data_IF_682325963406
#
_entry.id   IF_682325963406
#
_cell.length_a   1.000
_cell.length_b   1.000
_cell.length_c   1.000
_cell.angle_alpha   90.00
_cell.angle_beta   90.00
_cell.angle_gamma   90.00
#
_symmetry.space_group_name_H-M   'P 1'
#
loop_
_entity.id
_entity.type
_entity.pdbx_description
1 polymer ?
#
# COMPACT_ATOMS: atom_id res chain seq x y z
N UNK A 1 -4.71 -3.45 -24.93
CA UNK A 1 -5.74 -3.32 -23.89
C UNK A 1 -5.03 -2.16 -22.61
N UNK A 2 -5.40 -0.07 -22.46
CA UNK A 2 -5.02 0.62 -21.85
C UNK A 2 -5.09 0.14 -20.37
N UNK A 3 -3.99 0.29 -19.53
CA UNK A 3 -4.33 0.20 -17.75
C UNK A 3 -6.14 1.32 -16.95
N UNK A 4 -6.20 1.10 -16.82
CA UNK A 4 -7.68 1.34 -15.71
C UNK A 4 -7.05 2.70 -15.39
N UNK A 5 -6.03 2.98 -14.60
CA UNK A 5 -5.26 4.55 -14.45
C UNK A 5 -5.49 5.34 -15.59
N UNK A 6 -5.44 5.11 -16.84
CA UNK A 6 -5.07 5.47 -17.99
C UNK A 6 -6.87 6.35 -18.43
N UNK A 7 -7.77 4.92 -18.36
CA UNK A 7 -9.39 5.67 -18.39
C UNK A 7 -9.70 6.83 -17.52
N UNK A 8 -9.28 6.47 -16.53
CA UNK A 8 -10.16 7.48 -15.47
C UNK A 8 -9.77 8.78 -15.35
N UNK A 9 -8.56 8.85 -16.01
CA UNK A 9 -8.67 10.45 -16.80
C UNK A 9 -8.91 10.87 -18.11
N UNK A 10 -9.38 10.18 -18.82
CA UNK A 10 -10.47 10.32 -19.97
C UNK A 10 -11.76 10.83 -19.64
N UNK A 11 -11.79 10.80 -18.19
CA UNK A 11 -13.65 10.95 -17.62
C UNK A 11 -13.71 12.82 -17.62
N UNK A 12 -14.38 13.23 -17.92
CA UNK A 12 -14.42 14.78 -17.94
C UNK A 12 -15.07 15.33 -16.65
N UNK A 13 -15.85 13.88 -15.73
CA UNK A 13 -15.60 14.55 -13.96
C UNK A 13 -14.63 14.11 -13.25
N UNK A 14 -13.73 13.62 -14.04
CA UNK A 14 -12.28 13.62 -13.16
C UNK A 14 -11.39 14.63 -13.26
N UNK A 15 -10.89 15.11 -11.84
CA UNK A 15 -10.19 16.29 -11.54
C UNK A 15 -8.55 15.67 -11.53
N UNK A 16 -7.65 15.54 -12.79
CA UNK A 16 -6.62 15.28 -12.26
C UNK A 16 -5.73 15.39 -11.21
N UNK A 17 -5.34 16.69 -11.04
CA UNK A 17 -5.50 16.86 -9.87
C UNK A 17 -5.03 16.64 -8.47
N UNK A 18 -6.56 15.81 -8.47
CA UNK A 18 -6.66 15.15 -7.24
C UNK A 18 -6.96 13.73 -7.07
N UNK A 19 -6.20 12.83 -7.44
CA UNK A 19 -6.37 11.34 -8.06
C UNK A 19 -4.90 10.84 -6.75
N UNK A 20 -5.97 10.19 -6.19
CA UNK A 20 -5.69 9.38 -4.39
C UNK A 20 -5.49 7.68 -5.30
N UNK A 21 -4.63 7.37 -4.87
CA UNK A 21 -4.40 5.56 -4.75
C UNK A 21 -4.27 5.01 -3.27
N UNK A 22 -5.56 4.30 -3.34
CA UNK A 22 -5.37 3.40 -1.66
C UNK A 22 -5.64 1.95 -1.57
N UNK A 23 -4.95 1.33 -1.34
CA UNK A 23 -4.79 -0.30 -0.74
C UNK A 23 -3.50 -0.47 -0.10
N UNK A 24 -2.94 -1.80 -0.85
CA UNK A 24 -1.45 -2.59 -0.50
C UNK A 24 -1.01 -2.02 -1.05
N UNK A 25 0.05 -2.81 -1.20
CA UNK A 25 1.60 -2.77 -1.91
C UNK A 25 1.81 -2.56 -3.48
N UNK A 26 -0.01 -3.25 -4.31
CA UNK A 26 -0.10 -2.91 -5.24
C UNK A 26 -0.29 -1.17 -5.91
N UNK A 27 -1.34 -0.56 -4.72
CA UNK A 27 -1.48 1.09 -4.73
C UNK A 27 0.09 1.44 -4.64
N UNK A 28 0.94 1.11 -4.14
CA UNK A 28 2.51 1.44 -4.31
C UNK A 28 3.11 1.31 -5.46
N UNK A 29 3.08 0.19 -6.07
CA UNK A 29 3.57 0.21 -7.11
C UNK A 29 2.91 1.01 -8.71
N UNK A 30 2.02 1.23 -8.22
CA UNK A 30 0.76 1.77 -9.23
C UNK A 30 1.34 3.17 -9.59
N UNK A 31 1.50 3.99 -7.50
CA UNK A 31 2.07 4.65 -7.68
C UNK A 31 3.47 5.43 -8.12
N UNK A 32 4.40 4.82 -8.28
CA UNK A 32 5.90 4.55 -8.70
C UNK A 32 5.52 4.00 -10.43
N UNK A 33 4.84 4.09 -10.42
CA UNK A 33 4.99 3.58 -11.94
C UNK A 33 3.39 4.61 -12.85
N UNK A 34 2.68 5.61 -11.99
CA UNK A 34 2.23 6.81 -12.89
C UNK A 34 1.93 8.06 -11.74
N UNK A 35 2.50 8.51 -12.83
CA UNK A 35 3.02 10.25 -12.18
C UNK A 35 2.17 10.71 -11.48
N UNK A 36 1.00 10.89 -12.37
CA UNK A 36 -0.50 11.41 -12.02
C UNK A 36 -1.18 10.80 -10.69
N UNK A 37 -1.00 10.02 -9.96
CA UNK A 37 -1.31 10.21 -8.83
C UNK A 37 -0.60 11.56 -7.83
N UNK A 38 -1.61 11.47 -7.40
CA UNK A 38 -1.10 12.97 -6.39
C UNK A 38 -1.04 12.69 -4.46
N UNK A 39 -1.92 11.94 -4.54
CA UNK A 39 -1.59 11.12 -2.89
C UNK A 39 -1.54 9.58 -2.74
N UNK A 40 -1.25 8.82 -2.09
CA UNK A 40 -1.17 6.85 -1.90
C UNK A 40 -1.79 7.36 -0.12
N UNK A 41 -2.38 5.99 0.06
CA UNK A 41 -2.75 5.20 1.48
C UNK A 41 -2.27 3.98 0.96
N UNK A 42 -1.76 3.88 1.81
CA UNK A 42 -1.23 2.37 1.29
C UNK A 42 -0.81 1.21 2.88
N UNK A 43 -1.52 0.24 2.88
CA UNK A 43 -0.79 -0.70 4.01
C UNK A 43 -0.23 -2.00 3.41
N UNK A 44 1.39 -1.89 3.36
CA UNK A 44 1.78 -3.31 2.59
C UNK A 44 1.03 -4.37 3.40
N UNK A 45 1.80 -5.55 2.70
CA UNK A 45 1.25 -6.75 3.05
C UNK A 45 2.04 -7.97 2.08
N UNK A 46 1.32 -8.74 1.44
CA UNK A 46 1.54 -9.56 0.67
C UNK A 46 3.37 -9.11 0.34
N UNK A 47 3.51 -8.21 -0.90
CA UNK A 47 4.50 -8.29 -1.52
C UNK A 47 5.99 -7.72 -0.90
N UNK A 48 5.36 -6.53 0.07
CA UNK A 48 6.78 -6.29 0.80
C UNK A 48 7.67 -7.52 1.45
N UNK A 49 8.88 -7.64 0.96
CA UNK A 49 9.43 -8.48 1.73
C UNK A 49 9.52 -9.96 1.73
N UNK A 50 8.55 -10.05 0.80
CA UNK A 50 7.80 -11.39 1.16
C UNK A 50 8.58 -12.56 1.07
N UNK A 51 9.52 -13.02 0.29
CA UNK A 51 10.40 -14.57 0.92
C UNK A 51 11.08 -14.30 2.03
N UNK A 52 10.98 -12.94 2.45
CA UNK A 52 12.30 -12.71 4.10
C UNK A 52 11.15 -12.61 5.19
N UNK A 53 9.94 -12.08 5.02
CA UNK A 53 8.86 -12.46 5.78
C UNK A 53 7.70 -13.63 6.20
N UNK A 54 7.92 -14.34 4.81
CA UNK A 54 6.70 -15.55 4.98
C UNK A 54 7.37 -16.42 5.77
N UNK A 55 8.68 -17.56 6.28
CA UNK A 55 9.06 -18.26 7.42
C UNK A 55 8.56 -17.74 8.65
N UNK A 56 8.47 -16.48 9.04
CA UNK A 56 8.72 -15.70 10.48
C UNK A 56 6.87 -15.73 10.80
N UNK A 57 5.90 -15.98 10.15
CA UNK A 57 5.15 -16.02 10.19
C UNK A 57 3.65 -17.36 9.91
N UNK A 58 2.54 -17.42 10.19
CA UNK A 58 2.09 -18.87 9.95
C UNK A 58 0.85 -18.04 9.26
N UNK A 59 0.51 -16.30 9.06
CA UNK A 59 -0.76 -16.07 8.98
C UNK A 59 -0.51 -15.99 7.84
N UNK A 60 -2.33 -16.00 6.55
CA UNK A 60 -2.58 -16.14 5.52
C UNK A 60 -2.37 -14.69 5.28
N UNK A 61 -2.08 -13.88 4.14
CA UNK A 61 -1.55 -14.97 2.83
C UNK A 61 -0.56 -15.17 2.82
N UNK A 62 0.35 -14.67 3.90
CA UNK A 62 2.41 -15.19 3.62
C UNK A 62 2.33 -16.66 4.15
N UNK A 63 1.64 -17.22 4.34
CA UNK A 63 1.62 -18.58 5.09
C UNK A 63 1.36 -19.43 3.33
N UNK A 64 0.68 -19.26 2.15
CA UNK A 64 0.82 -19.57 1.11
C UNK A 64 2.22 -20.03 0.60
N UNK A 65 2.85 -19.13 1.34
CA UNK A 65 4.96 -19.24 0.58
C UNK A 65 5.03 -20.14 0.86
N UNK A 66 5.18 -20.30 2.27
CA UNK A 66 5.63 -21.54 3.29
C UNK A 66 4.82 -22.87 2.60
N UNK A 67 3.52 -22.75 1.95
CA UNK A 67 2.85 -24.23 1.57
C UNK A 67 3.47 -24.66 0.48
N UNK A 68 4.04 -23.31 -0.28
CA UNK A 68 4.31 -23.60 -1.41
C UNK A 68 5.86 -24.39 -1.63
N UNK A 69 6.59 -23.79 -0.42
CA UNK A 69 7.99 -24.17 -0.44
C UNK A 69 8.47 -25.81 0.17
N UNK A 70 7.10 -25.77 1.05
CA UNK A 70 7.31 -27.03 1.66
C UNK A 70 6.44 -28.00 0.48
N UNK A 71 5.51 -27.70 -0.14
CA UNK A 71 5.24 -28.71 -1.43
C UNK A 71 6.32 -28.66 -2.78
N UNK A 72 7.30 -27.47 -2.69
CA UNK A 72 8.21 -27.75 -3.86
C UNK A 72 9.74 -27.15 -3.31
N UNK A 73 10.33 -27.88 -2.39
CA UNK A 73 11.50 -27.42 -2.17
C UNK A 73 12.40 -26.83 -2.80
N UNK A 74 12.78 -27.72 -4.38
CA UNK A 74 13.56 -27.06 -5.31
C UNK A 74 13.41 -25.81 -6.09
N UNK A 75 12.08 -25.20 -5.43
CA UNK A 75 11.60 -23.87 -6.76
C UNK A 75 11.58 -22.63 -5.34
N UNK A 76 12.52 -23.50 -4.10
CA UNK A 76 12.24 -22.09 -3.53
C UNK A 76 12.99 -20.84 -3.65
N UNK A 77 14.58 -20.83 -4.39
CA UNK A 77 15.00 -19.83 -4.71
C UNK A 77 14.39 -19.13 -6.14
N UNK A 78 13.74 -20.15 -7.13
CA UNK A 78 12.92 -19.64 -7.95
C UNK A 78 11.89 -18.34 -7.82
N UNK A 79 11.25 -18.79 -6.60
CA UNK A 79 9.72 -18.44 -5.76
C UNK A 79 10.57 -16.74 -5.53
N UNK A 80 11.56 -17.58 -4.52
CA UNK A 80 12.40 -15.61 -3.43
C UNK A 80 12.94 -14.52 -4.78
N UNK A 81 13.19 -15.25 -5.99
CA UNK A 81 13.69 -14.27 -6.88
C UNK A 81 12.82 -13.69 -7.91
N UNK A 82 11.49 -14.52 -8.06
CA UNK A 82 10.16 -14.07 -8.32
C UNK A 82 9.32 -13.07 -7.85
N UNK A 83 9.19 -13.14 -6.44
CA UNK A 83 8.93 -12.13 -5.31
C UNK A 83 9.68 -10.97 -5.58
N UNK A 84 11.25 -10.84 -5.75
CA UNK A 84 11.64 -9.66 -5.43
C UNK A 84 11.23 -8.67 -7.07
N UNK A 85 11.04 -9.21 -7.55
CA UNK A 85 10.36 -8.24 -8.78
C UNK A 85 9.01 -7.52 -8.76
N UNK A 86 8.23 -7.66 -7.54
CA UNK A 86 7.11 -7.27 -6.86
C UNK A 86 7.22 -6.54 -5.61
N UNK A 87 8.58 -6.60 -4.89
CA UNK A 87 8.96 -6.23 -3.84
C UNK A 87 8.89 -4.41 -3.63
N UNK A 88 7.91 -4.23 -3.15
CA UNK A 88 7.40 -2.67 -3.19
C UNK A 88 8.61 -1.72 -2.61
N UNK A 89 9.82 -2.05 -2.23
CA UNK A 89 10.78 -1.61 -1.99
C UNK A 89 11.45 -1.13 -3.35
N UNK A 90 11.33 -1.74 -4.02
CA UNK A 90 12.31 -1.38 -5.35
C UNK A 90 11.56 -0.50 -6.47
N UNK A 91 10.32 -0.06 -5.74
CA UNK A 91 8.86 0.98 -6.65
C UNK A 91 9.33 1.89 -5.70
N UNK A 92 9.61 2.07 -4.83
CA UNK A 92 9.81 3.43 -3.30
C UNK A 92 10.12 5.07 -3.28
N UNK A 93 11.22 4.83 -4.64
CA UNK A 93 11.98 5.60 -4.96
C UNK A 93 11.22 6.46 -5.96
N UNK A 94 10.40 5.69 -6.68
CA UNK A 94 9.74 6.45 -7.68
C UNK A 94 8.37 7.22 -7.06
N UNK A 95 8.14 7.21 -5.89
CA UNK A 95 6.74 7.34 -5.37
C UNK A 95 7.46 8.59 -4.84
N UNK A 96 5.94 9.72 -5.42
CA UNK A 96 6.52 11.44 -5.34
C UNK A 96 5.26 11.44 -4.71
N UNK A 97 4.31 11.44 -4.57
CA UNK A 97 3.19 11.77 -3.95
C UNK A 97 3.01 11.51 -2.59
N UNK A 98 2.34 12.40 -2.02
CA UNK A 98 1.88 12.41 -0.57
C UNK A 98 1.67 11.27 -0.05
N UNK A 99 2.16 10.20 0.87
CA UNK A 99 1.64 8.99 1.25
C UNK A 99 1.95 8.94 2.46
N UNK A 100 0.53 8.30 2.89
CA UNK A 100 0.07 7.80 4.42
C UNK A 100 0.94 6.12 3.82
N UNK A 101 1.56 5.83 5.09
CA UNK A 101 2.10 4.40 5.13
C UNK A 101 1.21 4.04 6.57
N UNK A 102 0.27 2.99 6.67
CA UNK A 102 -0.38 2.19 7.34
C UNK A 102 0.46 0.90 8.12
N UNK A 103 0.68 1.42 9.51
CA UNK A 103 1.87 0.11 9.95
C UNK A 103 0.56 -0.21 11.36
N UNK A 104 1.41 -1.73 11.67
CA UNK A 104 0.36 -1.58 13.04
C UNK A 104 1.31 -1.10 14.58
N UNK A 105 1.02 -1.52 15.71
CA UNK A 105 1.90 -1.20 16.31
C UNK A 105 3.07 -1.94 16.79
N UNK A 106 4.04 -1.40 17.55
CA UNK A 106 5.47 -2.22 17.48
C UNK A 106 4.92 -3.49 17.46
N UNK A 107 3.91 -4.23 18.18
CA UNK A 107 3.41 -5.77 18.70
C UNK A 107 3.14 -6.19 17.49
N UNK A 108 2.59 -5.70 16.48
CA UNK A 108 2.27 -6.32 15.26
C UNK A 108 3.15 -6.59 14.01
N UNK A 109 2.64 -7.69 13.26
CA UNK A 109 3.78 -8.04 12.17
C UNK A 109 4.27 -7.49 11.68
N UNK A 110 3.70 -6.08 11.18
CA UNK A 110 3.82 -5.10 9.93
C UNK A 110 3.96 -3.93 11.00
N UNK A 111 5.27 -4.05 11.97
CA UNK A 111 5.30 -2.80 12.94
C UNK A 111 5.69 -1.77 12.19
N UNK A 112 6.09 -0.53 12.69
CA UNK A 112 6.94 0.70 11.94
C UNK A 112 8.17 0.67 11.89
N UNK A 113 9.20 -0.20 12.59
CA UNK A 113 10.29 -0.79 12.98
C UNK A 113 10.27 -1.72 11.81
N UNK A 114 9.64 -2.90 11.49
CA UNK A 114 9.52 -3.67 10.25
C UNK A 114 9.65 -2.69 8.90
N UNK A 115 8.60 -2.19 8.88
CA UNK A 115 8.14 -1.16 7.51
C UNK A 115 9.37 0.24 7.64
N UNK A 116 10.31 0.60 8.08
CA UNK A 116 11.06 1.78 8.24
C UNK A 116 12.17 1.79 7.13
N UNK A 117 12.53 0.36 6.51
CA UNK A 117 13.41 0.16 5.45
C UNK A 117 12.50 1.02 4.35
N UNK A 118 11.39 0.73 4.37
CA UNK A 118 10.44 1.02 3.00
C UNK A 118 9.99 2.79 3.58
N UNK A 119 9.67 3.31 4.75
CA UNK A 119 9.39 4.71 4.75
C UNK A 119 10.81 5.21 4.68
N UNK A 120 11.45 5.10 4.43
CA UNK A 120 13.23 5.87 4.39
C UNK A 120 13.77 5.95 3.22
N UNK A 121 12.74 4.87 1.86
CA UNK A 121 12.96 4.91 0.26
C UNK A 121 12.11 5.44 -0.23
N UNK A 122 11.03 5.88 0.14
CA UNK A 122 9.56 6.62 -0.20
C UNK A 122 10.18 8.15 -0.21
N UNK A 123 10.34 8.60 -1.57
CA UNK A 123 10.46 9.24 -2.08
C UNK A 123 9.75 11.03 -2.22
N UNK A 124 8.51 10.75 -1.79
CA UNK A 124 7.51 11.85 -1.44
C UNK A 124 7.32 11.96 -0.10
N UNK A 125 6.63 12.60 0.33
CA UNK A 125 6.05 12.86 1.97
C UNK A 125 5.60 11.65 2.63
N UNK A 126 6.00 11.14 3.50
CA UNK A 126 5.49 10.26 4.05
C UNK A 126 5.02 10.04 5.71
N UNK A 127 3.87 9.97 5.64
CA UNK A 127 3.04 10.23 7.18
C UNK A 127 2.65 8.68 7.54
N UNK A 128 3.21 8.11 8.34
CA UNK A 128 3.09 7.04 9.41
C UNK A 128 1.66 7.01 9.52
N UNK A 129 0.72 6.26 9.88
CA UNK A 129 -0.46 5.34 10.66
C UNK A 129 -0.41 4.27 11.19
N UNK A 130 -0.69 4.40 12.90
CA UNK A 130 -1.19 3.22 13.38
C UNK A 130 -2.40 2.64 12.99
N UNK A 131 -2.54 1.75 12.57
CA UNK A 131 -3.81 1.12 12.28
C UNK A 131 -4.84 1.15 13.06
N UNK A 132 -5.73 1.50 14.11
CA UNK A 132 -6.44 1.11 15.26
C UNK A 132 -7.00 -0.52 15.05
N UNK A 133 -6.80 -1.11 13.84
CA UNK A 133 -7.57 -2.52 13.68
C UNK A 133 -8.70 -2.65 13.55
N UNK A 134 -9.46 -1.71 12.88
CA UNK A 134 -10.80 -1.46 12.77
C UNK A 134 -10.89 -0.13 11.32
N UNK A 135 -11.58 -1.66 10.56
CA UNK A 135 -12.21 -0.88 9.17
C UNK A 135 -13.38 0.03 9.06
N UNK A 136 -14.09 0.50 10.23
CA UNK A 136 -14.40 1.41 10.29
C UNK A 136 -13.48 2.81 11.07
N UNK A 137 -12.57 2.98 12.06
CA UNK A 137 -11.80 3.68 12.15
C UNK A 137 -10.33 4.48 11.60
N UNK A 138 -10.44 2.88 10.50
CA UNK A 138 -8.86 3.24 10.06
C UNK A 138 -9.58 4.27 8.59
N UNK A 139 -10.61 3.61 7.93
CA UNK A 139 -11.65 4.06 6.84
C UNK A 139 -12.27 5.42 6.79
N UNK A 140 -12.30 5.51 8.45
CA UNK A 140 -12.61 7.29 8.81
C UNK A 140 -11.24 8.01 8.90
N UNK A 141 -10.17 7.95 9.14
CA UNK A 141 -9.08 8.28 9.25
C UNK A 141 -8.33 8.81 7.31
N UNK A 142 -8.20 7.35 6.71
CA UNK A 142 -8.38 7.46 5.25
C UNK A 142 -9.15 8.58 4.38
N UNK A 143 -10.01 8.80 4.77
CA UNK A 143 -11.57 10.06 4.41
C UNK A 143 -11.02 11.33 5.00
N UNK A 144 -10.76 11.35 6.28
CA UNK A 144 -10.18 12.82 6.41
C UNK A 144 -8.72 12.96 6.07
N UNK A 145 -7.98 12.26 5.99
CA UNK A 145 -6.68 12.37 5.52
C UNK A 145 -6.89 13.39 3.57
N UNK A 146 -7.39 12.14 3.33
CA UNK A 146 -8.05 12.18 1.67
C UNK A 146 -8.48 14.01 1.64
N UNK A 147 -9.17 14.13 2.45
CA UNK A 147 -10.12 15.47 2.27
C UNK A 147 -9.56 16.57 2.73
N UNK A 148 -7.84 16.58 3.39
CA UNK A 148 -7.66 17.53 3.78
C UNK A 148 -6.38 17.68 2.94
N UNK A 149 -6.04 16.48 2.01
CA UNK A 149 -5.10 16.70 1.09
C UNK A 149 -5.83 17.35 0.30
N UNK A 150 -7.01 17.08 -0.22
CA UNK A 150 -7.82 18.23 -1.78
C UNK A 150 -8.22 19.14 -0.99
N UNK A 151 -8.44 19.07 0.02
CA UNK A 151 -8.85 20.83 0.56
C UNK A 151 -10.32 20.46 0.55
N UNK A 152 -10.75 19.88 0.87
CA UNK A 152 -12.72 19.81 1.12
C UNK A 152 -12.77 20.10 2.52
N UNK A 153 -13.48 20.83 2.71
CA UNK A 153 -14.16 21.24 4.80
C UNK A 153 -14.84 20.01 5.20
N UNK A 154 -15.25 19.55 4.31
CA UNK A 154 -16.19 18.40 4.93
C UNK A 154 -15.82 16.68 4.72
N UNK A 155 -15.23 15.91 5.72
CA UNK A 155 -15.19 14.40 5.50
C UNK A 155 -15.59 13.76 4.46
N UNK A 156 -14.69 13.03 3.03
CA UNK A 156 -15.26 12.75 2.25
C UNK A 156 -15.61 11.41 2.70
N UNK A 157 -16.96 10.81 3.67
CA UNK A 157 -17.15 9.60 4.21
C UNK A 157 -17.99 9.06 2.82
N UNK A 158 -17.96 7.74 3.03
CA UNK A 158 -18.80 6.69 1.86
C UNK A 158 -20.34 7.24 3.13
N UNK A 159 -21.50 7.10 2.50
CA UNK A 159 -22.60 7.45 2.82
C UNK A 159 -22.98 6.86 3.89
N UNK A 160 -23.18 5.80 4.07
CA UNK A 160 -23.24 4.66 4.74
C UNK A 160 -22.66 4.43 6.27
N UNK A 161 -21.04 5.70 6.48
CA UNK A 161 -20.40 5.50 7.67
C UNK A 161 -21.05 7.55 8.11
N UNK A 162 -21.84 7.81 7.74
CA UNK A 162 -22.38 9.45 8.13
C UNK A 162 -22.74 9.54 9.35
N UNK A 163 -23.34 8.15 9.88
CA UNK A 163 -24.32 8.25 10.74
C UNK A 163 -23.70 7.84 12.18
#
# INVERSE_FOLDING_TARGET
MQPFSDRLLERPEVDPSRIALTGNDLALMTAALRPQATALHCAPGLFYNAATLAPKTSAYPLEELNDYTRAYPDQAVGMAQTLEYFNPLHFAERVRCATVLVTGSERDFFSPSVLQPLTDRLAGPVTPYESAHSSYRDGVQQAEWLSRQFGYSDTLLPAQWQG
#
